data_IF_574124764232
#
_entry.id   IF_574124764232
#
_cell.length_a   1.000
_cell.length_b   1.000
_cell.length_c   1.000
_cell.angle_alpha   90.00
_cell.angle_beta   90.00
_cell.angle_gamma   90.00
#
_symmetry.space_group_name_H-M   'P 1'
#
loop_
_entity.id
_entity.type
_entity.pdbx_description
1 polymer ?
#
# COMPACT_ATOMS: atom_id res chain seq x y z
N UNK A 1 59.73 -11.63 -1.91
CA UNK A 1 58.78 -11.49 -3.75
C UNK A 1 59.23 -11.12 -4.44
N UNK A 2 59.40 -11.54 -5.22
CA UNK A 2 59.79 -10.67 -7.25
C UNK A 2 59.20 -10.15 -7.46
N UNK A 3 59.58 -8.79 -8.39
CA UNK A 3 58.62 -8.02 -9.23
C UNK A 3 57.86 -8.57 -9.86
N UNK A 4 58.02 -9.58 -10.51
CA UNK A 4 57.29 -10.36 -11.30
C UNK A 4 56.03 -11.21 -10.54
N UNK A 5 56.21 -11.64 -9.17
CA UNK A 5 55.23 -12.20 -8.93
C UNK A 5 53.75 -11.28 -8.36
N UNK A 6 54.31 -9.92 -7.79
CA UNK A 6 54.15 -9.10 -7.42
C UNK A 6 52.80 -8.05 -8.69
N UNK A 7 53.57 -8.49 -9.99
CA UNK A 7 53.06 -7.97 -10.90
C UNK A 7 51.52 -8.72 -11.41
N UNK A 8 52.41 -10.21 -11.60
CA UNK A 8 51.34 -11.38 -11.54
C UNK A 8 50.20 -11.13 -11.06
N UNK A 9 50.04 -10.72 -9.52
CA UNK A 9 49.16 -10.57 -8.34
C UNK A 9 47.88 -9.19 -8.33
N UNK A 10 48.72 -7.88 -8.83
CA UNK A 10 48.25 -7.36 -9.38
C UNK A 10 47.46 -7.18 -10.69
N UNK A 11 47.53 -7.83 -11.26
CA UNK A 11 46.92 -8.11 -12.88
C UNK A 11 45.79 -9.22 -11.89
N UNK A 12 46.05 -10.58 -11.69
CA UNK A 12 44.80 -11.31 -10.72
C UNK A 12 43.70 -10.33 -10.09
N UNK A 13 44.10 -9.65 -9.54
CA UNK A 13 43.29 -8.68 -8.42
C UNK A 13 42.36 -7.93 -9.11
N UNK A 14 43.06 -7.06 -10.08
CA UNK A 14 42.71 -5.93 -11.37
C UNK A 14 41.27 -7.33 -12.10
N UNK A 15 41.47 -7.82 -12.72
CA UNK A 15 40.68 -9.02 -13.49
C UNK A 15 39.34 -9.19 -12.15
N UNK A 16 39.63 -9.67 -11.05
CA UNK A 16 38.83 -10.08 -10.27
C UNK A 16 37.44 -8.95 -9.88
N UNK A 17 38.35 -7.94 -9.92
CA UNK A 17 37.35 -6.14 -9.78
C UNK A 17 36.69 -6.31 -10.79
N UNK A 18 37.46 -6.04 -12.41
CA UNK A 18 36.53 -6.06 -13.08
C UNK A 18 35.38 -6.86 -13.03
N UNK A 19 35.33 -8.06 -12.68
CA UNK A 19 34.69 -9.11 -13.12
C UNK A 19 33.50 -9.59 -12.19
N UNK A 20 33.76 -8.72 -10.88
CA UNK A 20 32.71 -8.51 -9.85
C UNK A 20 32.27 -6.88 -10.66
N UNK A 21 33.04 -5.99 -10.88
CA UNK A 21 32.00 -4.78 -10.98
C UNK A 21 30.81 -4.88 -12.44
N UNK A 22 30.99 -5.62 -13.16
CA UNK A 22 30.16 -5.75 -14.38
C UNK A 22 28.78 -6.59 -13.65
N UNK A 23 29.14 -7.32 -12.76
CA UNK A 23 27.36 -7.53 -12.06
C UNK A 23 26.81 -6.69 -11.47
N UNK A 24 27.34 -6.06 -10.70
CA UNK A 24 27.28 -4.61 -9.69
C UNK A 24 26.60 -3.75 -10.78
N UNK A 25 27.63 -3.08 -11.50
CA UNK A 25 27.24 -1.99 -12.88
C UNK A 25 25.83 -2.29 -13.20
N UNK A 26 25.35 -3.79 -13.99
CA UNK A 26 24.02 -4.45 -14.41
C UNK A 26 23.12 -4.11 -13.79
N UNK A 27 22.71 -4.58 -12.25
CA UNK A 27 21.98 -4.84 -11.22
C UNK A 27 21.41 -2.99 -11.30
N UNK A 28 22.51 -2.48 -10.99
CA UNK A 28 22.53 -0.86 -10.04
C UNK A 28 21.97 -0.31 -11.20
N UNK A 29 21.96 -0.23 -13.13
CA UNK A 29 21.76 0.14 -13.58
C UNK A 29 20.09 -0.33 -13.92
N UNK A 30 19.57 -1.45 -13.88
CA UNK A 30 18.11 -2.21 -14.22
C UNK A 30 17.59 -1.20 -12.36
N UNK A 31 17.92 -1.22 -11.24
CA UNK A 31 17.53 -0.50 -10.82
C UNK A 31 16.91 0.73 -10.62
N UNK A 32 18.16 1.57 -11.24
CA UNK A 32 17.85 2.76 -11.34
C UNK A 32 16.92 3.53 -12.23
N UNK A 33 16.62 2.58 -13.64
CA UNK A 33 15.78 2.89 -14.27
C UNK A 33 14.16 2.15 -13.90
N UNK A 34 14.05 1.26 -13.08
CA UNK A 34 13.23 0.71 -12.46
C UNK A 34 12.67 2.41 -11.50
N UNK A 35 13.68 2.74 -10.70
CA UNK A 35 13.30 3.88 -10.18
C UNK A 35 12.64 5.20 -11.05
N UNK A 36 13.61 5.30 -11.79
CA UNK A 36 12.95 6.60 -12.73
C UNK A 36 11.77 6.37 -12.95
N UNK A 37 11.45 4.95 -13.81
CA UNK A 37 9.96 4.25 -14.33
C UNK A 37 9.14 4.72 -13.22
N UNK A 38 9.19 4.27 -12.00
CA UNK A 38 8.43 4.48 -10.64
C UNK A 38 8.07 5.47 -10.10
N UNK A 39 8.63 6.42 -10.07
CA UNK A 39 8.75 7.84 -10.12
C UNK A 39 7.53 8.58 -9.99
N UNK A 40 7.52 8.76 -11.01
CA UNK A 40 6.60 9.87 -11.65
C UNK A 40 4.66 9.06 -10.98
N UNK A 41 4.22 7.70 -11.12
CA UNK A 41 3.70 7.36 -10.35
C UNK A 41 3.42 7.24 -8.86
N UNK A 42 4.38 7.34 -8.46
CA UNK A 42 4.76 7.57 -6.97
C UNK A 42 3.83 8.95 -6.39
N UNK A 43 4.30 10.38 -7.30
CA UNK A 43 4.21 11.49 -7.61
C UNK A 43 2.65 11.74 -7.49
N UNK A 44 2.17 11.10 -8.92
CA UNK A 44 0.81 11.19 -9.17
C UNK A 44 -0.30 10.48 -8.56
N UNK A 45 -0.06 9.59 -7.62
CA UNK A 45 -1.03 9.37 -6.56
C UNK A 45 -0.80 9.89 -5.32
N UNK A 46 0.44 10.52 -4.80
CA UNK A 46 0.35 11.21 -3.67
C UNK A 46 -0.35 12.43 -3.63
N UNK A 47 -0.63 13.02 -5.03
CA UNK A 47 -1.26 14.16 -5.43
C UNK A 47 -2.72 14.06 -5.65
N UNK A 48 -2.96 12.68 -6.10
CA UNK A 48 -4.75 12.38 -5.96
C UNK A 48 -4.81 12.10 -4.77
N UNK A 49 -4.10 11.68 -3.68
CA UNK A 49 -4.73 11.39 -2.53
C UNK A 49 -4.65 12.70 -1.78
N UNK A 50 -3.48 13.64 -2.40
CA UNK A 50 -3.82 14.99 -1.36
C UNK A 50 -5.51 16.14 -2.12
N UNK A 51 -5.65 15.72 -3.01
CA UNK A 51 -7.15 16.58 -3.98
C UNK A 51 -7.44 15.48 -4.41
N UNK A 52 -8.46 14.85 -4.06
CA UNK A 52 -9.41 13.69 -4.89
C UNK A 52 -10.09 14.66 -6.06
N UNK A 53 -10.19 14.10 -6.90
CA UNK A 53 -11.26 14.68 -8.31
C UNK A 53 -10.10 15.35 -8.91
N UNK A 54 -9.10 14.92 -9.07
CA UNK A 54 -7.90 15.11 -10.36
C UNK A 54 -7.56 14.57 -10.91
N UNK A 55 -8.10 13.15 -11.10
CA UNK A 55 -7.81 11.53 -11.22
C UNK A 55 -8.60 11.72 -12.76
N UNK A 56 -7.68 11.24 -13.86
CA UNK A 56 -8.72 10.91 -15.25
C UNK A 56 -7.98 9.90 -15.48
N UNK A 57 -8.63 8.96 -16.51
CA UNK A 57 -8.24 7.59 -16.58
C UNK A 57 -7.04 7.82 -17.67
N UNK A 58 -6.61 8.89 -18.84
CA UNK A 58 -5.22 8.80 -19.21
C UNK A 58 -4.37 9.08 -18.46
N UNK A 59 -4.38 9.98 -17.40
CA UNK A 59 -3.18 10.10 -16.26
C UNK A 59 -3.02 8.50 -15.32
N UNK A 60 -4.16 7.72 -15.55
CA UNK A 60 -4.53 6.20 -14.70
C UNK A 60 -3.30 5.13 -15.91
N UNK A 61 -3.75 5.31 -17.28
CA UNK A 61 -3.58 4.82 -18.17
C UNK A 61 -1.63 4.96 -18.20
N UNK A 62 -1.60 6.13 -18.26
CA UNK A 62 0.42 6.59 -18.44
C UNK A 62 0.64 6.00 -17.13
N UNK A 63 0.10 6.08 -16.18
CA UNK A 63 0.57 5.83 -14.68
C UNK A 63 1.02 4.32 -14.68
N UNK A 64 0.09 3.47 -15.27
CA UNK A 64 -0.01 1.93 -15.56
C UNK A 64 1.37 1.46 -16.61
N UNK A 65 1.60 2.38 -17.42
CA UNK A 65 2.35 2.02 -18.83
C UNK A 65 4.04 2.40 -17.78
N UNK A 66 4.30 3.47 -16.91
CA UNK A 66 5.15 3.47 -16.01
C UNK A 66 5.63 2.55 -15.63
N UNK A 67 4.65 1.88 -14.63
CA UNK A 67 4.83 1.03 -13.30
C UNK A 67 5.18 -0.43 -13.78
N UNK A 68 4.39 -0.74 -14.95
CA UNK A 68 4.45 -1.75 -15.48
C UNK A 68 5.98 -2.05 -16.25
N UNK A 69 6.40 -0.84 -16.61
CA UNK A 69 8.11 -0.69 -16.99
C UNK A 69 8.79 -0.91 -15.97
N UNK A 70 8.70 -0.34 -14.78
CA UNK A 70 9.34 -0.34 -13.49
C UNK A 70 9.47 -1.94 -12.93
N UNK A 71 8.23 -2.70 -13.11
CA UNK A 71 8.04 -4.29 -12.87
C UNK A 71 9.21 -5.09 -13.47
N UNK A 72 9.03 -4.83 -14.70
CA UNK A 72 9.90 -5.37 -15.80
C UNK A 72 11.20 -5.04 -15.98
N UNK A 73 11.59 -3.82 -15.57
CA UNK A 73 13.04 -3.57 -14.81
C UNK A 73 13.67 -4.21 -13.63
N UNK A 74 12.51 -3.96 -12.35
CA UNK A 74 12.99 -4.68 -11.00
C UNK A 74 11.62 -5.46 -10.79
N UNK A 75 11.36 -6.90 -11.04
CA UNK A 75 9.95 -7.26 -10.53
C UNK A 75 10.34 -7.82 -8.89
N UNK A 76 11.68 -7.58 -8.33
CA UNK A 76 11.86 -7.89 -6.65
C UNK A 76 11.64 -6.93 -6.19
N UNK A 77 10.96 -6.15 -6.60
CA UNK A 77 10.50 -4.30 -5.77
C UNK A 77 9.14 -4.96 -4.96
N UNK A 78 8.90 -5.21 -3.93
CA UNK A 78 7.45 -5.11 -3.55
C UNK A 78 6.53 -3.35 -3.91
N UNK A 79 7.03 -2.50 -3.44
CA UNK A 79 6.61 -1.45 -3.83
C UNK A 79 6.00 -0.93 -5.37
N UNK A 80 6.59 -1.82 -6.13
CA UNK A 80 5.78 -1.37 -7.49
C UNK A 80 4.10 -2.07 -7.69
N UNK A 81 4.74 -3.08 -6.79
CA UNK A 81 2.80 -3.82 -6.95
C UNK A 81 2.19 -2.87 -6.14
N UNK A 82 2.80 -2.79 -4.99
CA UNK A 82 1.44 -1.64 -4.21
C UNK A 82 1.00 -0.37 -4.88
N UNK A 83 2.56 0.51 -5.46
CA UNK A 83 1.94 1.59 -6.34
C UNK A 83 1.24 1.20 -7.37
N UNK A 84 0.95 -0.21 -8.03
CA UNK A 84 0.44 -0.67 -9.48
C UNK A 84 -1.23 -1.24 -8.54
N UNK A 85 -1.05 -1.42 -7.36
CA UNK A 85 -2.62 -2.42 -6.63
C UNK A 85 -3.73 -0.60 -6.53
N UNK A 86 -2.59 0.32 -6.38
CA UNK A 86 -3.22 1.98 -5.71
C UNK A 86 -4.08 2.04 -7.10
N UNK A 87 -3.07 1.93 -8.06
CA UNK A 87 -3.68 2.56 -9.29
C UNK A 87 -4.61 1.61 -10.13
N UNK A 88 -5.21 0.09 -9.48
CA UNK A 88 -6.30 -0.53 -10.06
C UNK A 88 -7.78 -0.50 -8.81
N UNK A 89 -7.17 0.38 -7.76
CA UNK A 89 -8.24 0.72 -7.16
C UNK A 89 -8.62 1.99 -7.43
N UNK A 90 -7.81 3.24 -7.88
CA UNK A 90 -7.95 4.53 -8.51
C UNK A 90 -8.95 4.13 -9.74
N UNK A 91 -8.43 3.29 -10.60
CA UNK A 91 -9.57 2.88 -11.48
C UNK A 91 -10.79 2.15 -11.66
N UNK A 92 -11.00 1.16 -10.53
CA UNK A 92 -12.16 1.23 -10.08
C UNK A 92 -12.78 2.06 -9.58
N UNK A 93 -12.26 3.07 -8.78
CA UNK A 93 -13.06 4.04 -8.81
C UNK A 93 -13.52 5.23 -9.35
N UNK A 94 -13.23 5.17 -10.46
CA UNK A 94 -13.26 5.92 -11.83
C UNK A 94 -14.80 5.13 -12.69
N UNK A 95 -14.72 4.19 -12.60
CA UNK A 95 -15.17 3.02 -13.70
C UNK A 95 -16.85 3.74 -13.17
N UNK A 96 -17.24 4.16 -14.79
CA UNK A 96 -18.65 4.23 -14.70
C UNK A 96 -19.37 4.65 -14.23
N UNK A 97 -20.20 5.60 -13.87
CA UNK A 97 -21.25 6.39 -13.63
C UNK A 97 -22.37 6.04 -13.75
N UNK A 98 -22.43 5.19 -15.07
CA UNK A 98 -23.44 4.67 -15.47
C UNK A 98 -24.14 3.84 -15.23
N UNK A 99 -23.47 2.55 -14.26
CA UNK A 99 -23.55 1.05 -13.81
C UNK A 99 -24.17 1.80 -12.71
N UNK A 100 -24.63 0.43 -12.03
CA UNK A 100 -25.20 0.40 -10.72
C UNK A 100 -24.35 0.29 -9.68
N UNK A 101 -23.15 -0.54 -9.94
CA UNK A 101 -21.67 -0.52 -9.25
C UNK A 101 -21.02 0.93 -9.36
N UNK A 102 -20.73 1.35 -7.75
CA UNK A 102 -19.81 2.24 -8.11
C UNK A 102 -17.98 1.83 -8.51
N UNK A 103 -18.22 0.69 -8.14
CA UNK A 103 -16.98 0.46 -8.33
C UNK A 103 -16.54 -0.83 -9.10
N UNK A 104 -15.58 -1.12 -10.15
CA UNK A 104 -15.25 -2.47 -10.89
C UNK A 104 -15.05 -3.62 -10.04
N UNK A 105 -15.60 -4.09 -9.62
CA UNK A 105 -15.04 -5.38 -8.56
C UNK A 105 -14.16 -6.02 -9.17
N UNK A 106 -14.00 -6.11 -10.72
CA UNK A 106 -12.42 -6.77 -11.32
C UNK A 106 -10.76 -5.96 -11.34
N UNK A 107 -11.37 -4.33 -11.47
CA UNK A 107 -9.93 -3.92 -10.82
C UNK A 107 -9.70 -4.08 -9.19
N UNK A 108 -10.75 -4.44 -8.44
CA UNK A 108 -10.41 -4.59 -7.09
C UNK A 108 -9.79 -5.98 -6.86
N UNK A 109 -10.31 -6.86 -7.39
CA UNK A 109 -9.22 -8.42 -7.50
C UNK A 109 -8.03 -8.33 -8.02
N UNK A 110 -7.93 -7.49 -9.01
CA UNK A 110 -6.30 -6.92 -9.20
C UNK A 110 -5.61 -6.24 -8.56
N UNK A 111 -6.42 -5.40 -8.05
CA UNK A 111 -5.68 -4.76 -6.71
C UNK A 111 -5.19 -5.76 -5.53
N UNK A 112 -6.33 -6.67 -5.27
CA UNK A 112 -6.19 -7.57 -3.82
C UNK A 112 -4.65 -8.37 -4.34
N UNK A 113 -4.95 -8.78 -5.66
CA UNK A 113 -3.81 -9.50 -6.26
C UNK A 113 -2.42 -9.12 -6.06
N UNK A 114 -1.94 -7.79 -6.24
CA UNK A 114 -1.22 -6.84 -6.56
C UNK A 114 -0.75 -7.24 -4.88
N UNK A 115 -1.14 -6.55 -3.87
CA UNK A 115 -1.12 -6.75 -2.60
C UNK A 115 -0.09 -7.85 -2.06
N UNK A 116 -0.77 -8.88 -2.51
CA UNK A 116 -0.84 -9.97 -2.26
C UNK A 116 0.87 -10.33 -3.16
N UNK A 117 1.46 -10.18 -3.81
CA UNK A 117 2.89 -10.11 -4.37
C UNK A 117 3.42 -8.97 -3.82
N UNK A 118 2.92 -7.88 -3.16
CA UNK A 118 4.16 -7.39 -2.56
C UNK A 118 4.19 -7.97 -1.04
N UNK A 119 3.49 -8.53 -0.76
CA UNK A 119 3.47 -9.39 1.22
C UNK A 119 4.36 -10.15 0.62
N UNK A 120 4.30 -10.72 -0.54
CA UNK A 120 5.20 -12.07 -0.31
C UNK A 120 6.76 -11.68 -1.10
N UNK A 121 6.71 -10.76 -1.40
CA UNK A 121 8.28 -9.90 -1.29
C UNK A 121 8.51 -9.29 0.11
N UNK A 122 7.36 -8.57 1.16
CA UNK A 122 8.05 -8.36 2.04
C UNK A 122 6.44 -8.20 2.85
N UNK A 123 6.68 -9.04 3.92
CA UNK A 123 5.98 -10.35 4.49
C UNK A 123 5.25 -9.53 5.90
N UNK A 124 6.36 -8.29 6.24
CA UNK A 124 6.12 -7.39 7.37
C UNK A 124 5.54 -6.10 7.23
N UNK A 125 5.28 -5.81 5.99
CA UNK A 125 4.56 -4.44 5.51
C UNK A 125 3.27 -4.23 5.92
N UNK A 126 3.38 -3.55 6.44
CA UNK A 126 1.72 -3.32 7.42
C UNK A 126 0.88 -2.51 6.42
N UNK A 127 1.22 -1.96 5.66
CA UNK A 127 0.47 -1.28 4.02
C UNK A 127 -0.35 -2.30 3.62
N UNK A 128 0.96 -3.20 2.96
CA UNK A 128 0.33 -4.29 2.26
C UNK A 128 -0.92 -5.03 2.80
N UNK A 129 -0.86 -5.53 4.00
CA UNK A 129 -2.21 -6.11 4.84
C UNK A 129 -3.16 -5.48 4.87
N UNK A 130 -3.38 -4.72 5.27
CA UNK A 130 -4.25 -3.10 5.96
C UNK A 130 -4.86 -2.99 4.13
N UNK A 131 -4.08 -2.99 3.31
CA UNK A 131 -5.18 -2.90 1.65
C UNK A 131 -5.22 -4.29 1.14
N UNK A 132 -4.69 -5.67 2.00
CA UNK A 132 -5.60 -6.69 1.54
C UNK A 132 -6.83 -6.56 2.41
N UNK A 133 -6.54 -6.42 3.43
CA UNK A 133 -8.44 -6.55 4.36
C UNK A 133 -9.31 -5.55 3.93
N UNK A 134 -9.16 -4.17 3.00
CA UNK A 134 -9.35 -3.26 2.21
C UNK A 134 -10.33 -3.80 1.03
N UNK A 135 -9.30 -4.47 0.55
CA UNK A 135 -9.96 -4.40 -1.16
C UNK A 135 -11.03 -6.40 -1.02
N UNK A 136 -10.92 -7.15 0.33
CA UNK A 136 -11.68 -8.01 0.71
C UNK A 136 -12.75 -7.40 1.33
N UNK A 137 -12.91 -6.55 2.01
CA UNK A 137 -13.91 -5.46 2.52
C UNK A 137 -15.06 -5.25 1.27
N UNK A 138 -14.13 -4.26 -0.18
CA UNK A 138 -14.66 -4.24 -1.05
C UNK A 138 -14.99 -5.25 -1.74
N UNK A 139 -15.05 -6.28 -1.67
CA UNK A 139 -15.72 -7.47 -2.54
C UNK A 139 -16.54 -8.24 -1.49
N UNK A 140 -17.09 -7.55 -0.20
CA UNK A 140 -17.56 -8.08 0.57
C UNK A 140 -17.11 -9.51 1.34
N UNK A 141 -16.24 -10.02 0.92
CA UNK A 141 -15.17 -11.24 1.37
C UNK A 141 -14.73 -11.15 2.32
N UNK A 142 -15.64 -11.17 3.74
CA UNK A 142 -15.38 -11.53 5.07
C UNK A 142 -14.87 -12.38 6.34
N UNK A 143 -13.93 -13.39 4.91
CA UNK A 143 -13.42 -14.63 5.40
C UNK A 143 -12.26 -14.30 7.11
N UNK A 144 -12.06 -15.67 7.02
CA UNK A 144 -10.86 -15.64 7.97
C UNK A 144 -9.38 -15.21 7.42
N UNK A 145 -9.25 -15.06 5.93
CA UNK A 145 -7.92 -14.09 5.55
C UNK A 145 -8.06 -12.34 5.76
N UNK A 146 -9.49 -12.16 5.23
CA UNK A 146 -9.38 -10.78 5.92
C UNK A 146 -9.41 -10.44 7.39
N UNK A 147 -9.98 -11.19 8.58
CA UNK A 147 -9.53 -11.16 9.76
C UNK A 147 -7.86 -11.53 10.03
N UNK A 148 -7.35 -11.99 9.38
CA UNK A 148 -5.63 -12.53 9.29
C UNK A 148 -5.06 -10.89 8.87
N UNK A 149 -5.42 -10.26 7.45
CA UNK A 149 -5.01 -9.35 6.90
C UNK A 149 -4.99 -8.00 8.03
N UNK A 150 -5.89 -7.82 8.84
CA UNK A 150 -6.49 -6.92 10.10
C UNK A 150 -5.65 -7.12 11.07
N UNK A 151 -5.28 -8.33 11.57
CA UNK A 151 -4.03 -8.79 12.43
C UNK A 151 -2.78 -8.30 12.25
N UNK A 152 -2.48 -8.61 11.20
CA UNK A 152 -0.89 -9.05 10.60
C UNK A 152 -0.63 -7.24 10.37
N UNK A 153 -1.81 -6.75 10.11
CA UNK A 153 -1.33 -5.17 10.10
C UNK A 153 -1.13 -4.54 10.66
N UNK A 154 -2.38 -4.77 11.99
CA UNK A 154 -1.83 -4.09 13.56
C UNK A 154 -0.43 -4.33 13.99
N UNK A 155 -0.51 -6.12 13.82
CA UNK A 155 1.07 -6.77 14.07
C UNK A 155 2.23 -5.88 13.69
N UNK A 156 2.45 -5.69 12.16
CA UNK A 156 3.21 -5.52 11.72
C UNK A 156 3.89 -3.75 11.65
N UNK A 157 2.62 -3.11 11.78
CA UNK A 157 2.77 -1.38 11.51
C UNK A 157 1.66 -0.84 12.17
N UNK A 158 1.51 -0.82 13.80
CA UNK A 158 0.64 -0.25 14.52
C UNK A 158 0.83 1.35 14.58
N UNK A 159 1.51 1.43 13.89
CA UNK A 159 2.21 3.46 14.05
C UNK A 159 1.93 3.94 12.30
N UNK A 160 2.03 2.61 11.24
CA UNK A 160 2.02 3.18 10.26
C UNK A 160 0.76 3.94 9.85
N UNK A 161 0.36 5.12 9.59
CA UNK A 161 -0.86 5.87 9.33
C UNK A 161 -1.81 5.69 8.32
N UNK A 162 -1.02 5.52 6.90
CA UNK A 162 -1.65 4.57 5.61
C UNK A 162 -2.07 2.99 6.10
N UNK A 163 -1.89 2.37 7.07
CA UNK A 163 -2.24 0.96 7.55
C UNK A 163 -3.29 1.38 8.19
N UNK A 164 -2.93 2.44 9.50
CA UNK A 164 -4.30 2.47 10.23
C UNK A 164 -5.34 2.74 9.68
N UNK A 165 -5.70 3.75 8.43
CA UNK A 165 -7.00 4.48 7.71
C UNK A 165 -7.31 3.34 6.62
N UNK A 166 -6.74 2.68 5.97
CA UNK A 166 -6.92 1.47 5.46
C UNK A 166 -7.91 0.08 6.19
N UNK A 167 -7.15 -0.50 7.26
CA UNK A 167 -7.74 -1.13 8.16
C UNK A 167 -9.17 -0.80 9.13
N UNK A 168 -9.35 0.88 9.19
CA UNK A 168 -10.22 1.45 9.97
C UNK A 168 -11.46 1.21 8.67
N UNK A 169 -11.02 1.70 7.29
CA UNK A 169 -12.17 1.89 6.23
C UNK A 169 -12.65 0.28 6.05
N UNK A 170 -11.58 -0.56 6.10
CA UNK A 170 -11.77 -1.91 5.72
C UNK A 170 -13.05 -2.61 7.10
N UNK A 171 -12.73 -2.11 8.37
CA UNK A 171 -13.76 -2.25 9.15
C UNK A 171 -14.53 -1.88 9.24
N UNK A 172 -14.87 -0.47 8.54
CA UNK A 172 -16.55 0.21 8.57
C UNK A 172 -17.30 0.05 7.62
N UNK A 173 -16.46 -0.96 6.52
CA UNK A 173 -17.57 -1.48 5.00
C UNK A 173 -18.28 -2.67 5.84
N UNK A 174 -17.46 -3.54 6.82
CA UNK A 174 -17.68 -5.09 7.57
C UNK A 174 -18.16 -4.78 8.79
N UNK A 175 -18.94 -3.95 9.33
CA UNK A 175 -18.87 -3.04 11.00
C UNK A 175 -19.97 -4.37 11.47
N UNK A 176 -20.86 -4.66 10.97
CA UNK A 176 -21.89 -5.94 11.14
C UNK A 176 -21.39 -7.58 11.28
N UNK A 177 -20.25 -7.35 10.38
CA UNK A 177 -19.60 -8.78 10.67
C UNK A 177 -18.66 -9.24 11.60
N UNK A 178 -18.26 -7.75 12.04
CA UNK A 178 -16.96 -7.90 13.05
C UNK A 178 -17.27 -8.97 14.48
N UNK A 179 -16.62 -9.46 14.46
CA UNK A 179 -16.64 -9.58 16.10
C UNK A 179 -16.16 -8.65 17.01
N UNK A 180 -16.20 -8.69 18.17
CA UNK A 180 -15.51 -8.01 19.51
C UNK A 180 -14.42 -7.57 19.15
N UNK A 181 -13.09 -8.31 19.49
CA UNK A 181 -12.22 -8.61 19.55
C UNK A 181 -11.70 -7.61 17.95
N UNK A 182 -12.47 -8.06 16.76
CA UNK A 182 -12.28 -7.51 15.07
C UNK A 182 -12.30 -5.87 15.60
N UNK A 183 -13.42 -5.59 16.16
CA UNK A 183 -14.14 -3.86 16.03
C UNK A 183 -13.20 -3.64 17.55
N UNK A 184 -12.50 -3.91 18.60
CA UNK A 184 -11.14 -3.42 18.88
C UNK A 184 -10.00 -3.40 18.35
N UNK A 185 -9.70 -3.93 17.17
CA UNK A 185 -8.45 -3.69 16.45
C UNK A 185 -8.81 -2.18 15.48
N UNK A 186 -10.40 -2.46 15.05
CA UNK A 186 -10.54 -1.02 14.17
C UNK A 186 -10.87 0.36 14.67
N UNK A 187 -11.19 0.06 16.22
CA UNK A 187 -11.62 1.25 16.85
C UNK A 187 -10.34 1.73 17.60
N UNK A 188 -8.83 0.98 17.72
CA UNK A 188 -7.37 1.41 17.87
C UNK A 188 -6.87 2.00 16.80
N UNK A 189 -7.00 1.49 15.30
CA UNK A 189 -6.80 1.69 14.23
C UNK A 189 -7.14 3.44 14.12
N UNK A 190 -8.41 3.52 14.16
CA UNK A 190 -9.09 5.01 14.24
C UNK A 190 -8.17 5.42 15.04
N UNK A 191 -8.09 5.47 16.56
CA UNK A 191 -7.72 6.35 17.64
C UNK A 191 -6.10 7.00 17.36
N UNK A 192 -5.45 5.46 16.72
CA UNK A 192 -3.87 5.56 16.16
C UNK A 192 -4.27 6.81 15.11
N UNK A 193 -4.86 6.36 14.02
CA UNK A 193 -4.95 7.77 12.62
C UNK A 193 -5.20 8.95 13.42
N UNK A 194 -6.62 9.01 14.09
CA UNK A 194 -6.89 10.69 14.43
C UNK A 194 -5.60 11.24 15.22
N UNK A 195 -4.47 10.91 15.72
CA UNK A 195 -3.57 11.59 16.12
C UNK A 195 -2.79 12.53 15.25
N UNK A 196 -2.97 11.87 13.90
CA UNK A 196 -2.33 12.50 12.66
C UNK A 196 -3.15 13.31 11.77
N UNK A 197 -4.59 12.83 11.42
CA UNK A 197 -5.42 13.29 10.78
C UNK A 197 -6.61 13.04 10.97
N UNK A 198 -7.15 13.81 12.64
CA UNK A 198 -8.50 13.51 12.42
C UNK A 198 -9.61 14.08 12.02
N UNK A 199 -9.37 15.12 10.67
CA UNK A 199 -10.69 15.17 10.12
C UNK A 199 -10.92 14.12 8.69
N UNK A 200 -9.40 13.32 8.57
CA UNK A 200 -10.01 12.85 7.83
C UNK A 200 -10.96 11.28 8.51
N UNK A 201 -10.26 10.91 9.67
CA UNK A 201 -11.32 9.88 10.60
C UNK A 201 -12.51 10.11 10.62
N UNK A 202 -12.97 11.48 10.76
CA UNK A 202 -14.08 11.82 11.35
C UNK A 202 -14.75 11.85 9.91
N UNK A 203 -14.65 12.30 9.01
CA UNK A 203 -15.48 12.20 7.64
C UNK A 203 -15.56 10.23 7.27
N UNK A 204 -14.45 9.65 7.53
CA UNK A 204 -14.60 8.46 7.37
C UNK A 204 -15.94 7.93 7.93
N UNK A 205 -15.69 8.07 9.58
CA UNK A 205 -16.96 7.92 10.41
C UNK A 205 -18.26 8.20 9.91
N UNK A 206 -18.25 9.42 9.76
CA UNK A 206 -19.68 10.15 9.38
C UNK A 206 -19.90 9.53 8.08
N UNK A 207 -19.15 9.25 6.58
CA UNK A 207 -19.58 8.32 5.85
C UNK A 207 -20.02 7.29 6.10
N UNK A 208 -19.78 6.40 6.59
CA UNK A 208 -20.06 5.31 7.18
C UNK A 208 -21.53 5.06 8.30
N UNK A 209 -21.61 6.53 8.81
CA UNK A 209 -22.94 6.35 9.75
C UNK A 209 -22.35 5.60 10.76
N UNK A 210 -20.90 5.89 11.54
CA UNK A 210 -20.61 4.44 12.50
C UNK A 210 -20.15 4.98 13.43
N UNK A 211 -19.96 6.75 13.25
CA UNK A 211 -19.28 7.65 14.29
C UNK A 211 -20.03 7.27 15.92
N UNK A 212 -21.33 7.26 15.96
CA UNK A 212 -21.52 6.71 17.53
C UNK A 212 -20.98 5.38 17.90
N UNK A 213 -20.39 4.38 16.64
CA UNK A 213 -20.55 3.14 17.76
C UNK A 213 -18.97 2.49 17.60
N UNK A 214 -18.01 3.54 16.44
CA UNK A 214 -16.50 3.48 17.13
C UNK A 214 -16.51 4.18 18.28
N UNK A 215 -16.84 5.58 18.34
CA UNK A 215 -16.67 6.62 19.49
C UNK A 215 -16.71 5.96 20.87
N UNK A 216 -18.10 5.42 21.20
CA UNK A 216 -18.09 4.97 22.58
C UNK A 216 -17.16 3.94 22.87
N UNK A 217 -16.54 3.64 21.84
CA UNK A 217 -15.33 2.62 22.29
C UNK A 217 -14.13 2.81 22.48
N UNK A 218 -13.70 4.09 22.17
CA UNK A 218 -12.42 4.84 21.42
C UNK A 218 -11.91 5.67 22.95
N UNK A 219 -10.62 5.56 23.34
CA UNK A 219 -9.68 6.28 24.22
C UNK A 219 -10.58 7.82 23.97
N UNK A 220 -10.45 8.40 25.26
CA UNK A 220 -10.95 9.79 25.09
C UNK A 220 -9.75 10.79 25.54
N UNK A 221 -8.72 11.18 24.32
CA UNK A 221 -7.67 11.34 24.35
C UNK A 221 -8.65 13.27 23.26
N UNK A 222 -7.89 13.94 23.80
CA UNK A 222 -8.17 15.53 23.34
C UNK A 222 -8.27 15.45 22.14
N UNK A 223 -7.61 14.97 21.41
CA UNK A 223 -8.35 14.72 19.72
C UNK A 223 -9.23 14.26 19.60
N UNK A 224 -9.44 12.65 19.95
CA UNK A 224 -10.40 11.37 19.94
C UNK A 224 -11.59 12.25 20.70
N UNK A 225 -11.82 13.03 21.16
CA UNK A 225 -12.74 13.97 21.69
C UNK A 225 -13.50 14.59 20.64
N UNK A 226 -12.41 15.39 20.06
CA UNK A 226 -12.80 16.48 18.86
C UNK A 226 -13.25 15.39 17.60
N UNK A 227 -13.19 14.92 17.36
CA UNK A 227 -13.19 13.71 16.32
C UNK A 227 -14.92 13.01 16.88
N UNK A 228 -15.34 12.71 18.13
CA UNK A 228 -16.47 12.32 18.83
C UNK A 228 -17.69 12.94 18.74
N UNK A 229 -17.51 14.65 19.21
CA UNK A 229 -18.60 15.45 19.11
C UNK A 229 -19.22 15.65 18.12
#
# INVERSE_FOLDING_TARGET
>A
MSASVKNRLARLLAMLVILVSIPLVYFAFRWAVADISAYPVRYAIERWQAKPGTVDLLSLDKAEQDINSALSWNSGNAEYYELKARLMFYRASLSDSSSESPLSMNEVRQALSLHESAIKLRPNWAYSWANKSLMKAYLGEFDEVFFDAIKRAEKTGPWELSANLAVLEAGLLGWRQLSSESRAVIVGAAGRATEHRPKVVRSLLDSYALRVAVCSRMLRTTKQAKVCQ
#
